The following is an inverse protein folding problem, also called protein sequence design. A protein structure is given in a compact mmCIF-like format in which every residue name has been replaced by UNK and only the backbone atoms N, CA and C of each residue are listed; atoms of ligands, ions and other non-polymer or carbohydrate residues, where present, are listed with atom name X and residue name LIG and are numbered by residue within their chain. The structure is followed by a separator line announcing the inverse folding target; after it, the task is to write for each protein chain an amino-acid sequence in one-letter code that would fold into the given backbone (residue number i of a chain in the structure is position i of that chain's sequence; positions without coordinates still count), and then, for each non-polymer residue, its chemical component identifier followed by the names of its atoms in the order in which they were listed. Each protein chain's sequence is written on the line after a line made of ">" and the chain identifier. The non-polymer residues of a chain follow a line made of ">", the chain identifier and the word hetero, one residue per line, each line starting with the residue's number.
data_IF_970292366735
#
_entry.id   IF_970292366735
#
_cell.length_a   1.000
_cell.length_b   1.000
_cell.length_c   1.000
_cell.angle_alpha   90.00
_cell.angle_beta   90.00
_cell.angle_gamma   90.00
#
_symmetry.space_group_name_H-M   'P 1'
#
loop_
_entity.id
_entity.type
_entity.pdbx_description
1 polymer ?
#
# COMPACT_ATOMS: atom_id res chain seq x y z
N UNK A 1 20.90 -33.73 -6.58
CA UNK A 1 20.79 -33.93 -5.42
C UNK A 1 19.92 -32.43 -5.01
N UNK A 2 20.29 -31.47 -5.42
CA UNK A 2 20.85 -30.22 -4.76
C UNK A 2 19.18 -29.50 -5.58
N UNK A 3 18.98 -30.23 -6.89
CA UNK A 3 17.45 -29.41 -7.53
C UNK A 3 15.99 -29.86 -6.71
N UNK A 4 16.21 -31.60 -7.01
CA UNK A 4 15.42 -31.96 -5.52
C UNK A 4 15.05 -31.11 -4.11
N UNK A 5 16.19 -31.17 -3.91
CA UNK A 5 16.15 -29.99 -2.50
C UNK A 5 15.49 -28.40 -2.81
N UNK A 6 16.08 -28.05 -3.44
CA UNK A 6 15.26 -27.05 -4.43
C UNK A 6 13.69 -26.84 -4.30
N UNK A 7 13.43 -27.48 -5.04
CA UNK A 7 11.98 -27.82 -5.29
C UNK A 7 11.40 -28.17 -3.86
N UNK A 8 11.89 -28.90 -3.20
CA UNK A 8 11.40 -29.15 -1.74
C UNK A 8 11.31 -28.01 -1.19
N UNK A 9 11.90 -26.91 -0.71
CA UNK A 9 11.73 -25.71 -0.46
C UNK A 9 10.99 -25.02 -0.76
N UNK A 10 10.78 -24.36 -2.34
CA UNK A 10 9.85 -23.81 -2.85
C UNK A 10 8.39 -24.24 -2.45
N UNK A 11 7.93 -25.64 -2.37
CA UNK A 11 6.85 -26.14 -2.21
C UNK A 11 6.19 -26.13 -1.20
N UNK A 12 7.37 -26.17 0.13
CA UNK A 12 6.95 -25.82 1.53
C UNK A 12 6.92 -23.94 2.07
N UNK A 13 7.39 -23.55 1.30
CA UNK A 13 7.18 -21.97 1.57
C UNK A 13 6.02 -21.17 1.56
N UNK A 14 5.64 -21.69 0.04
CA UNK A 14 4.34 -20.49 -0.81
C UNK A 14 3.15 -21.21 0.10
N UNK A 15 3.48 -22.10 0.59
CA UNK A 15 1.63 -22.48 1.51
C UNK A 15 2.14 -21.80 2.98
N UNK A 16 3.30 -21.71 3.58
CA UNK A 16 3.59 -21.07 4.40
C UNK A 16 3.25 -19.43 4.44
N UNK A 17 3.52 -19.29 3.36
CA UNK A 17 3.46 -17.38 3.08
C UNK A 17 1.88 -17.41 3.27
N UNK A 18 1.44 -18.20 2.08
CA UNK A 18 -0.23 -17.85 2.75
C UNK A 18 -1.22 -17.70 3.67
N UNK A 19 -0.44 -19.20 4.52
CA UNK A 19 -0.99 -19.10 6.38
C UNK A 19 -0.71 -17.71 6.75
N UNK A 20 0.72 -17.46 6.94
CA UNK A 20 0.70 -16.08 7.37
C UNK A 20 0.25 -14.68 6.83
N UNK A 21 -0.06 -14.89 5.43
CA UNK A 21 -1.11 -13.46 4.80
C UNK A 21 -2.47 -13.44 5.66
N UNK A 22 -2.79 -15.07 5.94
CA UNK A 22 -4.38 -15.03 6.31
C UNK A 22 -4.36 -14.87 7.84
N UNK A 23 -3.28 -15.52 8.27
CA UNK A 23 -3.12 -15.57 9.99
C UNK A 23 -3.50 -13.57 10.32
N UNK A 24 -2.12 -13.02 9.58
CA UNK A 24 -2.27 -11.05 9.15
C UNK A 24 -3.44 -10.79 9.54
N UNK A 25 -4.34 -11.14 8.41
CA UNK A 25 -5.44 -10.58 8.24
C UNK A 25 -6.62 -10.58 9.27
N UNK A 26 -6.47 -12.06 9.64
CA UNK A 26 -7.55 -12.54 11.02
C UNK A 26 -6.88 -11.27 12.25
N UNK A 27 -5.51 -10.97 12.03
CA UNK A 27 -5.11 -10.74 14.00
C UNK A 27 -5.54 -8.88 13.60
N UNK A 28 -4.91 -8.60 12.20
CA UNK A 28 -5.80 -7.38 11.77
C UNK A 28 -7.29 -6.99 12.26
N UNK A 29 -8.33 -7.98 11.89
CA UNK A 29 -9.44 -7.90 11.78
C UNK A 29 -10.26 -8.16 13.60
N UNK A 30 -9.53 -9.37 13.77
CA UNK A 30 -9.94 -9.49 15.52
C UNK A 30 -9.18 -7.93 16.38
N UNK A 31 -8.32 -7.68 16.08
CA UNK A 31 -7.35 -6.40 17.08
C UNK A 31 -8.59 -5.30 16.75
N UNK A 32 -9.21 -4.84 15.30
CA UNK A 32 -10.02 -3.59 15.26
C UNK A 32 -11.24 -3.58 15.62
N UNK A 33 -12.01 -4.98 15.10
CA UNK A 33 -13.69 -5.14 15.91
C UNK A 33 -13.37 -5.49 17.39
N UNK A 34 -12.02 -5.73 18.00
CA UNK A 34 -12.40 -6.02 19.53
C UNK A 34 -11.75 -4.57 20.04
N UNK A 35 -11.81 -3.55 19.23
CA UNK A 35 -11.47 -2.18 19.99
C UNK A 35 -12.73 -1.50 20.30
N UNK A 36 -12.70 -0.95 21.58
CA UNK A 36 -13.38 -0.54 22.88
C UNK A 36 -13.03 0.68 23.00
N UNK A 37 -13.02 1.99 21.82
CA UNK A 37 -12.75 3.30 21.87
C UNK A 37 -13.65 4.23 21.20
N UNK A 38 -14.14 5.22 21.07
CA UNK A 38 -14.69 6.48 20.39
C UNK A 38 -14.23 6.21 18.81
N UNK A 39 -15.60 6.38 18.28
CA UNK A 39 -15.36 6.26 16.58
C UNK A 39 -15.76 7.66 16.63
N UNK A 40 -14.41 7.67 15.29
CA UNK A 40 -14.32 9.12 14.53
C UNK A 40 -14.51 9.35 13.29
N UNK A 41 -15.02 10.17 12.35
CA UNK A 41 -14.97 10.51 11.13
C UNK A 41 -13.22 10.50 10.17
N UNK A 42 -13.56 9.60 9.18
CA UNK A 42 -11.93 9.15 8.48
C UNK A 42 -11.67 10.61 8.63
N UNK A 43 -12.64 11.54 7.78
CA UNK A 43 -11.63 12.97 7.41
C UNK A 43 -11.10 13.67 8.64
N UNK A 44 -11.11 13.22 9.77
CA UNK A 44 -10.25 13.88 11.18
C UNK A 44 -9.21 13.57 11.16
N UNK A 45 -8.84 12.54 10.71
CA UNK A 45 -7.78 11.46 11.29
C UNK A 45 -5.91 12.29 10.12
N UNK A 46 -6.32 13.18 9.47
CA UNK A 46 -4.92 13.58 8.87
C UNK A 46 -5.35 15.10 8.93
N UNK A 47 -4.43 15.63 8.37
CA UNK A 47 -3.80 16.98 8.24
C UNK A 47 -4.20 17.45 6.64
N UNK A 48 -3.74 16.51 5.70
CA UNK A 48 -3.77 17.05 4.44
C UNK A 48 -4.49 15.67 3.73
N UNK A 49 -4.95 15.42 3.11
CA UNK A 49 -5.54 14.58 1.92
C UNK A 49 -6.01 15.17 0.69
N UNK A 50 -5.86 14.79 -0.70
CA UNK A 50 -5.91 14.48 -1.85
C UNK A 50 -5.96 13.68 -3.05
N UNK A 51 -6.36 13.34 -4.44
CA UNK A 51 -6.21 12.83 -5.04
C UNK A 51 -4.98 13.44 -5.97
N UNK A 52 -4.55 12.98 -6.33
CA UNK A 52 -3.14 12.48 -7.03
C UNK A 52 -4.18 13.11 -8.64
N UNK A 53 -2.44 13.68 -9.47
CA UNK A 53 -2.81 14.00 -10.61
C UNK A 53 -2.04 14.36 -11.78
N UNK A 54 -2.42 13.76 -12.71
CA UNK A 54 -1.36 13.21 -14.24
C UNK A 54 -1.22 13.89 -15.22
N UNK A 55 -0.03 14.78 -14.85
CA UNK A 55 0.50 15.66 -16.29
C UNK A 55 0.20 15.04 -17.78
N UNK A 56 0.13 16.20 -18.43
CA UNK A 56 -0.46 15.71 -19.60
C UNK A 56 0.34 14.74 -21.02
N UNK A 57 0.43 13.51 -20.83
CA UNK A 57 0.80 12.66 -21.35
C UNK A 57 1.59 12.56 -22.83
N UNK A 58 0.43 13.70 -23.64
CA UNK A 58 1.43 14.27 -24.63
C UNK A 58 2.67 15.00 -24.42
N UNK A 59 3.15 15.35 -23.62
CA UNK A 59 3.58 17.15 -23.04
C UNK A 59 5.61 15.99 -22.78
N UNK A 60 6.43 15.26 -23.35
CA UNK A 60 7.37 14.92 -22.96
C UNK A 60 8.08 15.62 -22.31
N UNK A 61 8.51 16.63 -22.66
CA UNK A 61 8.89 17.64 -21.15
C UNK A 61 8.25 17.40 -19.69
N UNK A 62 7.09 16.97 -19.43
CA UNK A 62 6.57 16.68 -18.16
C UNK A 62 7.41 15.62 -17.66
N UNK A 63 7.99 14.63 -18.40
CA UNK A 63 8.40 13.48 -18.26
C UNK A 63 9.72 13.31 -18.37
N UNK A 64 10.42 13.33 -19.33
CA UNK A 64 11.93 13.62 -20.06
C UNK A 64 13.02 14.39 -18.83
N UNK A 65 13.45 13.06 -18.66
CA UNK A 65 14.81 13.45 -17.35
C UNK A 65 14.16 14.00 -16.08
N UNK A 66 12.83 13.35 -15.58
CA UNK A 66 12.21 13.37 -14.56
C UNK A 66 12.64 12.99 -13.64
N UNK A 67 12.95 14.07 -12.28
CA UNK A 67 13.47 13.79 -10.92
C UNK A 67 12.42 13.12 -9.45
N UNK A 68 11.01 13.77 -9.63
CA UNK A 68 9.77 13.52 -8.78
C UNK A 68 9.68 11.87 -9.23
N UNK A 69 9.50 10.93 -7.86
CA UNK A 69 9.19 9.86 -8.32
C UNK A 69 7.08 9.97 -8.68
N UNK A 70 6.76 9.28 -9.81
CA UNK A 70 5.48 9.29 -10.01
C UNK A 70 4.63 7.98 -9.86
N UNK A 71 4.06 7.56 -8.54
CA UNK A 71 3.22 6.38 -8.83
C UNK A 71 2.10 6.37 -9.13
N UNK A 72 1.84 4.80 -9.38
CA UNK A 72 1.14 4.55 -10.40
C UNK A 72 0.31 3.16 -9.05
N UNK A 73 -0.87 2.74 -9.49
CA UNK A 73 -1.57 1.76 -9.43
C UNK A 73 -0.67 0.03 -9.21
N UNK A 74 0.14 -0.05 -9.71
CA UNK A 74 0.95 -1.42 -9.70
C UNK A 74 2.35 -0.98 -9.00
N UNK A 75 2.24 0.28 -8.77
CA UNK A 75 3.48 0.17 -7.38
C UNK A 75 3.16 0.18 -6.04
N UNK A 76 1.43 0.06 -5.67
CA UNK A 76 0.88 -0.48 -4.58
C UNK A 76 0.93 -1.34 -4.12
N UNK A 77 1.89 -2.49 -4.20
CA UNK A 77 1.99 -3.70 -4.26
C UNK A 77 2.51 -3.96 -2.71
N UNK A 78 3.41 -3.21 -2.21
CA UNK A 78 3.83 -3.71 -0.94
C UNK A 78 3.21 -2.55 0.19
N UNK A 79 3.63 -2.80 1.38
CA UNK A 79 3.25 -2.42 2.94
C UNK A 79 3.77 -1.04 2.35
N UNK A 80 5.64 -1.07 2.25
CA UNK A 80 5.96 0.25 2.30
C UNK A 80 6.42 0.25 0.91
N UNK A 81 6.52 1.82 0.50
CA UNK A 81 6.84 2.09 -1.41
C UNK A 81 8.52 2.47 -1.14
N UNK A 82 9.19 1.24 -1.44
CA UNK A 82 10.64 1.48 -1.59
C UNK A 82 10.92 1.93 -3.10
N UNK A 83 10.34 1.08 -3.88
CA UNK A 83 10.90 1.85 -5.19
C UNK A 83 9.29 1.96 -6.46
N UNK A 84 10.28 2.73 -7.42
CA UNK A 84 9.56 3.19 -8.53
C UNK A 84 10.01 3.25 -9.83
N UNK A 85 9.13 3.44 -10.32
CA UNK A 85 9.67 3.01 -12.32
C UNK A 85 9.38 4.31 -12.74
N UNK A 86 8.43 5.22 -12.63
CA UNK A 86 8.55 6.32 -13.17
C UNK A 86 8.36 7.55 -12.77
N UNK A 87 8.81 8.77 -12.79
CA UNK A 87 8.89 10.05 -12.97
C UNK A 87 8.36 11.27 -13.40
N UNK A 88 8.28 12.28 -13.03
CA UNK A 88 7.85 13.13 -13.61
C UNK A 88 9.00 14.57 -13.29
N UNK A 89 8.50 15.74 -13.97
CA UNK A 89 9.29 16.98 -13.83
C UNK A 89 8.96 18.13 -12.99
N UNK A 90 9.98 18.66 -12.71
CA UNK A 90 9.18 19.79 -11.90
C UNK A 90 8.33 20.69 -12.47
N UNK A 91 8.36 20.56 -14.04
CA UNK A 91 7.36 21.64 -14.86
C UNK A 91 6.08 20.49 -15.01
N UNK A 92 6.37 19.52 -14.99
CA UNK A 92 5.31 18.45 -15.22
C UNK A 92 4.30 18.25 -13.32
N UNK A 93 4.81 18.93 -12.42
CA UNK A 93 4.39 19.08 -11.36
C UNK A 93 3.78 20.10 -11.06
N UNK A 94 4.38 21.26 -11.73
CA UNK A 94 3.69 22.60 -11.36
C UNK A 94 2.86 23.13 -12.75
N UNK A 95 2.66 22.33 -13.72
CA UNK A 95 1.44 22.05 -14.56
C UNK A 95 0.06 21.35 -14.79
N UNK A 96 0.12 20.40 -13.42
CA UNK A 96 -0.42 19.44 -13.41
C UNK A 96 -1.43 19.51 -11.95
N UNK A 97 -2.07 19.14 -11.83
CA UNK A 97 -2.95 18.42 -10.45
C UNK A 97 -2.24 18.11 -9.39
N UNK A 98 -1.23 17.06 -9.95
CA UNK A 98 -0.10 16.36 -8.84
C UNK A 98 0.22 17.32 -7.41
N UNK A 99 0.36 16.55 -6.81
CA UNK A 99 1.05 17.17 -5.60
C UNK A 99 2.26 16.53 -4.94
N UNK A 100 3.46 17.14 -3.95
CA UNK A 100 3.86 16.54 -3.46
C UNK A 100 3.93 15.61 -2.35
N UNK A 101 3.47 14.21 -2.25
CA UNK A 101 2.99 13.89 -0.59
C UNK A 101 4.74 13.12 -0.11
N UNK A 102 4.29 13.76 1.26
CA UNK A 102 5.81 13.62 2.09
C UNK A 102 5.79 12.28 2.37
N UNK A 103 6.81 12.06 2.84
CA UNK A 103 7.24 10.50 4.09
C UNK A 103 5.94 10.15 4.51
N UNK A 104 5.65 8.80 5.07
CA UNK A 104 5.06 8.53 6.16
C UNK A 104 3.73 9.01 6.21
N UNK A 105 2.90 8.89 4.76
CA UNK A 105 1.88 9.25 4.53
C UNK A 105 1.45 7.88 3.44
N UNK A 106 -0.35 7.75 3.70
CA UNK A 106 -0.69 6.51 3.10
C UNK A 106 -0.90 7.18 1.58
N UNK A 107 -0.70 6.04 0.84
CA UNK A 107 -1.21 5.96 -0.70
C UNK A 107 -2.15 5.14 -0.72
N UNK A 108 -3.38 5.44 -1.02
CA UNK A 108 -4.65 4.61 -1.43
C UNK A 108 -5.02 4.40 -2.58
N UNK A 109 -5.49 3.50 -3.38
CA UNK A 109 -6.24 3.19 -4.93
C UNK A 109 -7.62 3.32 -4.14
N UNK A 110 -8.26 4.99 -5.08
CA UNK A 110 -9.61 4.88 -5.10
C UNK A 110 -10.67 4.49 -6.53
N UNK A 111 -9.65 4.43 -7.49
CA UNK A 111 -10.10 4.30 -8.77
C UNK A 111 -10.53 2.99 -9.23
N UNK A 112 -9.47 2.45 -10.60
CA UNK A 112 -10.77 1.11 -11.11
C UNK A 112 -9.94 -0.14 -9.94
N UNK A 113 -8.92 -0.07 -9.57
CA UNK A 113 -8.27 -0.89 -8.48
C UNK A 113 -8.70 -0.15 -7.11
N UNK A 114 -9.66 -0.37 -6.62
CA UNK A 114 -9.97 0.32 -5.41
C UNK A 114 -9.29 -1.01 -4.18
N UNK A 115 -8.66 -0.31 -3.11
CA UNK A 115 -8.21 -0.91 -2.15
C UNK A 115 -6.48 -0.75 -2.17
N UNK A 116 -5.71 -0.77 -2.76
CA UNK A 116 -4.32 -0.87 -2.91
C UNK A 116 -3.88 -0.28 -1.73
N UNK A 117 -2.68 -0.37 -1.43
CA UNK A 117 -2.68 0.56 0.03
C UNK A 117 -0.71 0.62 0.27
N UNK A 118 -0.39 1.09 0.69
CA UNK A 118 1.11 1.59 0.57
C UNK A 118 1.44 2.76 1.62
N UNK A 119 2.60 2.46 2.51
CA UNK A 119 3.47 3.59 3.59
C UNK A 119 4.42 4.41 2.67
N UNK A 120 4.55 5.74 2.30
CA UNK A 120 5.21 6.21 1.50
C UNK A 120 6.89 6.42 2.45
N UNK A 121 8.03 5.79 1.58
CA UNK A 121 9.56 6.03 2.75
C UNK A 121 10.15 7.07 1.84
N UNK A 122 9.56 7.89 1.09
CA UNK A 122 9.94 8.88 0.62
C UNK A 122 9.18 10.12 -0.29
N UNK A 123 9.30 11.29 -0.14
CA UNK A 123 8.13 12.00 -1.18
C UNK A 123 7.72 11.47 -2.50
N UNK A 124 6.95 11.73 -3.06
CA UNK A 124 6.14 11.14 -4.00
C UNK A 124 5.14 11.92 -4.80
N UNK A 125 5.01 12.07 -5.90
CA UNK A 125 3.42 12.27 -6.22
C UNK A 125 2.50 11.44 -7.25
N UNK A 126 1.54 11.21 -7.08
CA UNK A 126 1.01 10.12 -7.48
C UNK A 126 0.02 10.25 -8.98
N UNK A 127 -0.14 9.59 -9.56
CA UNK A 127 -1.26 9.51 -10.78
C UNK A 127 -2.78 9.60 -10.07
N UNK A 128 -3.99 10.18 -11.03
CA UNK A 128 -5.12 10.19 -10.80
C UNK A 128 -5.50 8.72 -10.37
N UNK A 129 -6.36 8.67 -9.41
CA UNK A 129 -6.93 7.47 -8.85
C UNK A 129 -6.25 7.09 -7.86
N UNK A 130 -5.32 7.72 -7.27
CA UNK A 130 -4.60 7.45 -6.26
C UNK A 130 -4.66 8.29 -4.82
N UNK A 131 -5.16 8.53 -3.93
CA UNK A 131 -5.16 9.60 -2.70
C UNK A 131 -3.88 9.12 -2.06
N UNK A 132 -3.39 10.30 -1.85
CA UNK A 132 -2.19 10.97 -1.00
C UNK A 132 -3.07 11.35 0.35
N UNK A 133 -2.39 10.45 1.81
CA UNK A 133 -3.04 10.75 2.77
C UNK A 133 -1.90 11.31 3.78
N UNK A 134 -1.93 12.27 4.19
CA UNK A 134 -1.08 12.45 5.32
C UNK A 134 -1.68 12.76 6.87
N UNK A 135 -1.52 11.32 7.23
CA UNK A 135 -1.70 11.50 8.90
C UNK A 135 -1.53 12.50 9.88
N UNK A 136 -2.56 12.71 10.99
CA UNK A 136 -2.10 13.91 12.38
C UNK A 136 -1.23 12.98 13.20
N UNK A 137 -0.09 14.27 13.95
CA UNK A 137 0.66 13.59 14.74
C UNK A 137 0.67 12.45 15.56
N UNK A 138 -1.03 12.71 16.24
CA UNK A 138 -1.71 11.64 17.02
C UNK A 138 -2.19 10.71 16.35
N UNK A 139 -1.78 10.62 15.03
CA UNK A 139 -2.20 9.00 14.18
C UNK A 139 -1.27 8.70 13.89
N UNK A 140 -0.91 6.80 14.38
CA UNK A 140 0.33 6.24 14.12
C UNK A 140 -0.05 5.62 12.79
N UNK A 141 1.23 5.72 11.48
CA UNK A 141 0.50 5.45 10.32
C UNK A 141 0.56 3.87 10.00
N UNK A 142 1.26 3.49 10.77
CA UNK A 142 1.42 1.90 10.65
C UNK A 142 0.15 1.35 10.92
N UNK A 143 -0.41 1.77 11.75
CA UNK A 143 -1.84 1.93 12.44
C UNK A 143 -3.26 1.95 11.57
N UNK A 144 -3.24 3.01 10.88
CA UNK A 144 -3.77 3.87 10.44
C UNK A 144 -3.66 2.75 8.70
N UNK A 145 -2.70 2.50 8.36
CA UNK A 145 -2.35 1.76 7.07
C UNK A 145 -2.91 0.01 7.58
N UNK A 146 -2.97 -0.60 8.66
CA UNK A 146 -3.99 -1.82 8.85
C UNK A 146 -5.27 -1.40 9.17
N UNK A 147 -5.80 -0.26 9.70
CA UNK A 147 -7.27 0.34 9.75
C UNK A 147 -7.56 0.20 8.04
N UNK A 148 -7.08 0.65 7.69
CA UNK A 148 -7.55 0.84 6.11
C UNK A 148 -7.46 -0.96 5.51
N UNK A 149 -6.35 -1.43 5.89
CA UNK A 149 -6.51 -2.86 5.39
C UNK A 149 -7.35 -3.91 5.91
N UNK A 150 -7.92 -3.59 6.66
CA UNK A 150 -9.17 -4.44 7.81
C UNK A 150 -10.13 -4.86 6.92
N UNK A 151 -10.89 -5.97 7.04
CA UNK A 151 -12.37 -6.32 6.95
C UNK A 151 -13.51 -5.22 6.98
N UNK A 152 -13.44 -4.53 7.98
CA UNK A 152 -14.36 -3.19 8.28
C UNK A 152 -13.95 -1.99 7.52
N UNK A 153 -12.58 -1.69 7.33
CA UNK A 153 -13.03 -0.48 6.36
C UNK A 153 -12.96 -0.79 4.87
N UNK A 154 -12.79 -1.66 4.46
CA UNK A 154 -13.18 -2.55 3.03
C UNK A 154 -14.45 -2.29 2.84
N UNK A 155 -14.92 -3.21 3.72
CA UNK A 155 -16.72 -3.25 3.99
C UNK A 155 -17.19 -2.03 3.84
N UNK A 156 -17.01 -0.71 4.87
CA UNK A 156 -17.09 0.45 4.68
C UNK A 156 -17.01 1.26 3.18
N UNK A 157 -15.50 0.95 2.37
CA UNK A 157 -15.31 1.47 1.25
C UNK A 157 -16.31 0.80 -0.30
N UNK A 158 -16.63 -0.92 -0.06
CA UNK A 158 -17.75 -1.50 -0.63
C UNK A 158 -18.53 -0.48 -0.86
N UNK A 159 -19.29 0.26 0.60
CA UNK A 159 -20.98 0.82 0.49
C UNK A 159 -20.99 2.42 -0.11
N UNK A 160 -20.38 2.79 -0.55
CA UNK A 160 -19.80 3.95 -0.77
C UNK A 160 -19.52 4.11 -2.41
N UNK A 161 -18.90 2.97 -2.84
CA UNK A 161 -18.55 3.09 -4.01
C UNK A 161 -19.70 3.55 -5.09
N UNK A 162 -19.54 4.41 -6.03
CA UNK A 162 -20.70 4.33 -7.19
C UNK A 162 -20.41 3.26 -8.29
N UNK A 163 -21.64 2.69 -8.60
CA UNK A 163 -21.88 2.04 -9.89
C UNK A 163 -22.01 2.48 -10.93
N UNK A 164 -21.53 2.70 -11.79
CA UNK A 164 -20.88 3.49 -13.00
C UNK A 164 -20.27 2.76 -13.74
N UNK A 165 -20.18 3.60 -15.43
CA UNK A 165 -18.75 3.42 -16.09
C UNK A 165 -17.42 2.89 -15.12
N UNK A 166 -17.20 3.56 -14.39
CA UNK A 166 -15.97 3.31 -13.68
C UNK A 166 -16.29 3.51 -12.02
N UNK A 167 -15.73 2.63 -11.44
CA UNK A 167 -15.93 2.59 -10.00
C UNK A 167 -15.07 3.43 -9.05
N UNK A 168 -15.53 4.27 -8.19
CA UNK A 168 -14.84 5.37 -8.03
C UNK A 168 -15.34 5.25 -6.16
N UNK A 169 -14.36 5.34 -4.92
CA UNK A 169 -14.53 5.27 -3.96
C UNK A 169 -14.17 7.11 -3.57
N UNK A 170 -15.06 8.63 -3.90
CA UNK A 170 -14.63 9.57 -3.45
C UNK A 170 -13.68 9.55 -2.11
N UNK A 171 -13.29 10.53 -1.83
CA UNK A 171 -12.43 10.91 -1.11
C UNK A 171 -13.51 12.20 0.39
N UNK A 172 -14.64 12.29 -0.40
CA UNK A 172 -15.75 12.74 0.42
C UNK A 172 -16.57 12.14 1.38
N UNK A 173 -16.95 10.96 0.57
CA UNK A 173 -17.42 9.89 0.91
C UNK A 173 -16.72 8.78 2.04
N UNK A 174 -15.98 9.08 1.71
CA UNK A 174 -14.51 7.76 2.43
C UNK A 174 -14.69 8.80 3.97
N UNK A 175 -14.47 9.71 4.12
CA UNK A 175 -14.35 10.75 4.80
C UNK A 175 -15.53 10.92 6.27
N UNK A 176 -16.30 10.01 5.61
CA UNK A 176 -17.59 10.24 6.47
C UNK A 176 -17.60 8.53 7.35
N UNK A 177 -16.85 7.74 6.46
CA UNK A 177 -16.54 6.40 7.47
C UNK A 177 -16.23 6.85 8.56
N UNK A 178 -16.53 6.12 9.99
CA UNK A 178 -16.98 5.84 10.66
C UNK A 178 -15.71 5.03 11.51
N UNK A 179 -14.35 5.29 12.27
CA UNK A 179 -13.25 4.43 12.19
C UNK A 179 -12.95 4.56 13.98
N UNK A 180 -13.21 3.32 14.27
CA UNK A 180 -12.17 3.31 15.97
C UNK A 180 -10.95 3.82 16.59
N UNK A 181 -10.95 4.83 16.78
CA UNK A 181 -8.98 5.44 17.32
C UNK A 181 -8.84 5.75 18.68
N UNK A 182 -8.34 4.13 18.94
CA UNK A 182 -7.56 4.34 20.46
C UNK A 182 -6.29 5.16 20.68
N UNK A 183 -5.84 5.21 21.80
CA UNK A 183 -4.58 6.39 22.01
C UNK A 183 -3.82 6.04 21.78
N UNK A 184 -3.01 6.81 20.94
CA UNK A 184 -1.97 6.58 20.52
C UNK A 184 -0.88 5.53 20.22
N UNK A 185 -0.24 5.47 21.95
CA UNK A 185 0.18 4.28 22.51
C UNK A 185 -0.72 2.86 21.96
N UNK A 186 -1.79 2.95 22.01
CA UNK A 186 -2.32 1.87 21.60
C UNK A 186 -1.96 1.14 20.58
N UNK A 187 -2.49 2.73 19.15
CA UNK A 187 -2.09 2.19 18.17
C UNK A 187 -0.95 1.71 17.68
N UNK A 188 0.05 2.33 18.27
CA UNK A 188 1.69 1.82 18.09
C UNK A 188 1.55 -0.15 18.71
N UNK A 189 0.85 -0.22 19.58
CA UNK A 189 0.83 -1.89 20.37
C UNK A 189 0.03 -2.40 19.44
N UNK A 190 -1.07 -1.79 18.61
CA UNK A 190 -1.75 -3.28 17.91
C UNK A 190 -1.25 -2.94 16.41
N UNK A 191 -0.20 -2.17 15.89
CA UNK A 191 0.47 -2.41 14.82
C UNK A 191 1.33 -3.47 14.63
N UNK A 192 2.52 -3.65 15.92
CA UNK A 192 3.33 -4.07 16.46
C UNK A 192 3.50 -5.72 15.91
N UNK A 193 1.92 -5.72 16.40
CA UNK A 193 2.23 -8.16 15.86
C UNK A 193 1.84 -7.61 14.39
N UNK A 194 0.79 -6.76 13.59
CA UNK A 194 0.95 -7.56 12.03
C UNK A 194 2.10 -6.91 11.49
N UNK A 195 2.99 -5.65 12.00
CA UNK A 195 4.09 -5.45 11.25
C UNK A 195 5.33 -6.41 11.36
N UNK A 196 5.16 -6.81 12.54
CA UNK A 196 6.31 -8.14 12.53
C UNK A 196 5.79 -9.32 11.26
N UNK A 197 4.77 -9.64 11.35
CA UNK A 197 4.05 -10.54 10.68
C UNK A 197 4.20 -10.35 9.00
N UNK A 198 4.16 -8.95 8.68
CA UNK A 198 4.22 -8.13 7.27
C UNK A 198 6.17 -8.99 7.12
N UNK A 199 7.12 -8.24 7.82
CA UNK A 199 8.30 -8.30 7.75
C UNK A 199 8.57 -9.83 7.37
N UNK A 200 8.39 -10.52 8.36
CA UNK A 200 8.15 -12.49 8.14
C UNK A 200 8.20 -12.78 6.98
N UNK A 201 6.85 -12.36 6.09
CA UNK A 201 6.32 -12.39 5.01
C UNK A 201 7.43 -11.72 3.77
N UNK A 202 7.67 -10.64 3.89
CA UNK A 202 8.63 -9.83 3.04
C UNK A 202 9.78 -10.60 2.50
N UNK A 203 10.38 -10.91 4.03
CA UNK A 203 11.73 -12.07 3.78
C UNK A 203 11.63 -12.99 3.35
N UNK A 204 10.69 -14.04 3.86
CA UNK A 204 9.91 -15.52 2.86
C UNK A 204 9.87 -15.09 1.20
N UNK A 205 9.54 -14.28 1.22
CA UNK A 205 8.91 -14.03 -0.31
C UNK A 205 10.55 -13.39 -0.94
N UNK A 206 11.39 -12.92 -0.65
CA UNK A 206 12.99 -12.27 -0.75
C UNK A 206 13.43 -13.92 -0.70
N UNK A 207 13.00 -15.01 0.05
CA UNK A 207 14.45 -15.71 -0.25
C UNK A 207 13.65 -16.66 -1.26
N UNK A 208 12.34 -16.42 -1.42
CA UNK A 208 12.18 -17.67 -2.90
C UNK A 208 12.15 -16.94 -4.06
N UNK A 209 12.13 -15.55 -4.34
CA UNK A 209 12.88 -14.91 -5.31
C UNK A 209 14.40 -15.24 -5.27
N UNK A 210 14.97 -15.18 -4.01
CA UNK A 210 16.85 -15.50 -4.67
C UNK A 210 16.51 -17.26 -4.94
N UNK A 211 15.83 -17.76 -4.72
CA UNK A 211 16.02 -19.64 -5.46
C UNK A 211 15.42 -19.41 -6.52
N UNK A 212 14.47 -18.85 -7.51
CA UNK A 212 14.06 -18.69 -8.49
C UNK A 212 15.39 -18.37 -9.23
N UNK A 213 16.22 -16.95 -8.96
CA UNK A 213 17.23 -16.77 -9.63
C UNK A 213 17.78 -17.90 -9.66
N UNK A 214 18.63 -18.67 -8.35
CA UNK A 214 19.48 -19.95 -8.71
C UNK A 214 18.92 -21.06 -9.18
N UNK A 215 17.52 -21.32 -9.32
CA UNK A 215 17.24 -22.50 -10.33
C UNK A 215 17.08 -22.24 -11.59
N UNK A 216 17.46 -20.62 -12.22
CA UNK A 216 17.10 -20.56 -13.45
C UNK A 216 18.96 -20.07 -13.85
N UNK A 217 19.93 -19.75 -13.34
CA UNK A 217 20.93 -19.54 -13.19
C UNK A 217 21.73 -21.47 -13.33
N UNK A 218 21.01 -22.20 -12.57
CA UNK A 218 21.54 -23.70 -12.94
C UNK A 218 20.93 -24.50 -14.06
N UNK A 219 19.84 -24.06 -14.62
CA UNK A 219 19.24 -24.73 -16.03
C UNK A 219 20.44 -23.83 -16.64
N UNK A 220 20.53 -22.94 -16.73
CA UNK A 220 21.49 -22.03 -17.95
C UNK A 220 22.65 -23.33 -18.20
N UNK A 221 23.11 -23.25 -16.86
CA UNK A 221 24.47 -24.24 -16.51
C UNK A 221 24.29 -25.51 -17.59
N UNK A 222 22.73 -26.26 -17.13
CA UNK A 222 22.50 -27.35 -17.56
C UNK A 222 22.13 -27.90 -19.18
N UNK A 223 22.09 -26.60 -19.86
CA UNK A 223 21.52 -26.62 -21.74
C UNK A 223 22.76 -25.85 -22.27
N UNK A 224 24.02 -25.34 -21.47
CA UNK A 224 25.24 -25.37 -22.51
C UNK A 224 26.18 -26.08 -22.61
#
# INVERSE_FOLDING_TARGET
>A
MAFFSLRRIVLSTIPLIKDFVACGSAIIDYAINSLHCDFVKFGTLYEMAGEGGTPATSNAAYYDNGNIPFIKIDDLKQKYLTENKDFITELGLQKSSAWLIPTHSILFSNGATIGEISITTYPVCTKQGILGIVPKQNIDVEFLYYLMSSSYFKKAVSRIVTEGTMKTAYLKDINNILCPIPTKERQHEIAKMPSALNSKIDFEQSILKLFGLQKQYLLRQMFI
#
